data_IF_043516939883
#
_entry.id   IF_043516939883
#
_cell.length_a   1.000
_cell.length_b   1.000
_cell.length_c   1.000
_cell.angle_alpha   90.00
_cell.angle_beta   90.00
_cell.angle_gamma   90.00
#
_symmetry.space_group_name_H-M   'P 1'
#
loop_
_entity.id
_entity.type
_entity.pdbx_description
1 polymer ?
#
# COMPACT_ATOMS: atom_id res chain seq x y z
N UNK A 1 -12.19 15.25 -24.89
CA UNK A 1 -12.79 14.13 -24.60
C UNK A 1 -12.29 13.32 -23.48
N UNK A 2 -13.97 12.49 -23.66
CA UNK A 2 -14.12 11.87 -22.39
C UNK A 2 -12.36 11.03 -22.11
N UNK A 3 -12.05 10.98 -20.96
CA UNK A 3 -11.24 9.45 -20.46
C UNK A 3 -11.45 8.10 -20.74
N UNK A 4 -11.14 7.72 -21.80
CA UNK A 4 -11.47 6.30 -22.34
C UNK A 4 -10.38 5.15 -20.85
N UNK A 5 -9.80 5.80 -20.32
CA UNK A 5 -8.71 4.89 -19.70
C UNK A 5 -9.02 5.09 -18.06
N UNK A 6 -8.94 3.56 -17.17
CA UNK A 6 -8.96 3.76 -16.09
C UNK A 6 -7.85 3.37 -15.45
N UNK A 7 -7.94 3.58 -14.36
CA UNK A 7 -7.12 3.51 -13.10
C UNK A 7 -7.59 2.26 -11.91
N UNK A 8 -6.90 1.22 -12.25
CA UNK A 8 -7.25 0.45 -11.62
C UNK A 8 -6.40 0.11 -9.78
N UNK A 9 -7.59 -0.03 -9.05
CA UNK A 9 -6.67 0.56 -7.20
C UNK A 9 -7.36 -0.84 -6.61
N UNK A 10 -6.61 -1.53 -6.66
CA UNK A 10 -6.64 -2.67 -5.49
C UNK A 10 -6.69 -2.54 -3.98
N UNK A 11 -7.56 -2.82 -3.17
CA UNK A 11 -7.87 -2.61 -1.45
C UNK A 11 -8.66 -1.31 -1.55
N UNK A 12 -9.32 -1.29 -2.03
CA UNK A 12 -9.71 0.19 -2.52
C UNK A 12 -10.95 0.84 -1.63
N UNK A 13 -11.61 -0.37 -0.84
CA UNK A 13 -12.65 -0.10 -0.21
C UNK A 13 -12.70 0.92 1.35
N UNK A 14 -11.51 0.90 2.13
CA UNK A 14 -11.42 1.80 3.21
C UNK A 14 -9.58 2.08 3.09
N UNK A 15 -9.79 3.01 4.43
CA UNK A 15 -7.96 3.27 4.71
C UNK A 15 -7.73 4.44 3.09
N UNK A 16 -6.28 3.59 3.27
CA UNK A 16 -5.61 4.31 2.20
C UNK A 16 -6.22 4.32 0.94
N UNK A 17 -6.59 3.02 0.58
CA UNK A 17 -7.54 2.62 -0.70
C UNK A 17 -8.49 3.61 -1.16
N UNK A 18 -9.42 3.71 -0.02
CA UNK A 18 -9.84 4.69 -0.36
C UNK A 18 -9.69 5.97 -0.37
N UNK A 19 -8.86 6.26 -0.02
CA UNK A 19 -8.06 8.02 -0.22
C UNK A 19 -7.57 8.30 -1.64
N UNK A 20 -6.88 7.00 -2.05
CA UNK A 20 -6.81 6.91 -3.26
C UNK A 20 -7.81 6.92 -4.39
N UNK A 21 -8.60 6.29 -4.34
CA UNK A 21 -9.44 6.52 -5.04
C UNK A 21 -10.49 7.53 -4.95
N UNK A 22 -10.89 8.25 -4.12
CA UNK A 22 -11.44 9.57 -4.07
C UNK A 22 -10.67 10.55 -4.56
N UNK A 23 -8.76 10.74 -4.33
CA UNK A 23 -8.29 11.23 -5.02
C UNK A 23 -8.34 11.46 -6.66
N UNK A 24 -8.15 10.10 -7.50
CA UNK A 24 -8.35 9.79 -8.60
C UNK A 24 -9.30 10.58 -9.20
N UNK A 25 -10.81 9.99 -8.41
CA UNK A 25 -11.84 10.64 -8.54
C UNK A 25 -11.96 11.72 -9.22
N UNK A 26 -11.50 12.81 -7.70
CA UNK A 26 -11.16 14.55 -8.17
C UNK A 26 -10.26 14.90 -9.12
N UNK A 27 -9.63 14.31 -9.62
CA UNK A 27 -8.59 14.60 -10.77
C UNK A 27 -9.18 14.02 -12.45
N UNK A 28 -10.46 13.55 -12.26
CA UNK A 28 -11.27 13.52 -13.44
C UNK A 28 -11.13 12.10 -13.91
N UNK A 29 -10.14 10.90 -13.29
CA UNK A 29 -9.95 9.39 -13.69
C UNK A 29 -11.07 8.35 -13.55
N UNK A 30 -11.34 7.87 -14.54
CA UNK A 30 -12.05 6.67 -14.19
C UNK A 30 -11.41 5.40 -13.61
N UNK A 31 -12.37 4.76 -12.91
CA UNK A 31 -11.60 3.89 -11.58
C UNK A 31 -12.37 2.29 -11.95
N UNK A 32 -10.92 1.48 -12.01
CA UNK A 32 -11.64 -0.44 -11.15
C UNK A 32 -10.92 -0.29 -9.56
N UNK A 33 -12.25 -0.40 -9.18
CA UNK A 33 -12.06 -0.35 -7.57
C UNK A 33 -11.97 -2.12 -7.53
N UNK A 34 -11.24 -2.66 -6.64
CA UNK A 34 -10.51 -3.92 -6.28
C UNK A 34 -10.91 -4.15 -5.14
N UNK A 35 -11.85 -4.90 -4.27
CA UNK A 35 -11.41 -4.88 -2.30
C UNK A 35 -12.40 -6.50 -2.51
N UNK A 36 -12.17 -6.62 -0.62
CA UNK A 36 -12.95 -7.58 -0.56
C UNK A 36 -14.49 -7.78 -0.51
N UNK A 37 -15.57 -8.62 -0.75
CA UNK A 37 -16.75 -8.73 -0.65
C UNK A 37 -17.17 -7.83 0.42
N UNK A 38 -18.21 -6.60 -0.12
CA UNK A 38 -18.59 -5.82 1.69
C UNK A 38 -19.20 -4.85 0.88
N UNK A 39 -19.97 -3.61 1.97
CA UNK A 39 -20.86 -2.64 1.52
C UNK A 39 -20.15 -1.72 1.21
N UNK A 40 -18.66 -1.68 2.10
CA UNK A 40 -17.40 -0.27 2.03
C UNK A 40 -17.57 -0.31 0.60
N UNK A 41 -16.85 -1.60 -0.24
CA UNK A 41 -16.78 -0.90 -1.98
C UNK A 41 -17.89 -0.47 -2.54
N UNK A 42 -19.12 -0.47 -2.24
CA UNK A 42 -20.31 -0.26 -2.54
C UNK A 42 -20.65 1.30 -2.29
N UNK A 43 -20.43 1.24 -1.35
CA UNK A 43 -21.09 2.81 -0.75
C UNK A 43 -19.87 3.69 -1.15
N UNK A 44 -18.43 3.68 -1.30
CA UNK A 44 -17.69 4.38 -1.71
C UNK A 44 -17.84 4.32 -3.48
N UNK A 45 -18.38 3.41 -4.11
CA UNK A 45 -18.38 3.54 -5.31
C UNK A 45 -19.97 4.66 -5.63
N UNK A 46 -21.03 4.37 -4.97
CA UNK A 46 -21.64 5.26 -5.30
C UNK A 46 -21.66 6.54 -4.81
N UNK A 47 -20.66 6.86 -3.76
CA UNK A 47 -20.26 8.27 -3.49
C UNK A 47 -19.21 8.94 -4.41
N UNK A 48 -18.40 8.09 -5.20
CA UNK A 48 -17.72 8.88 -6.10
C UNK A 48 -18.36 9.14 -7.09
N UNK A 49 -19.19 8.46 -7.78
CA UNK A 49 -20.22 8.66 -9.19
C UNK A 49 -21.51 9.32 -8.71
N UNK A 50 -22.00 9.97 -7.32
CA UNK A 50 -22.87 10.50 -6.97
C UNK A 50 -21.57 12.54 -6.84
N UNK A 51 -20.54 12.47 -6.88
CA UNK A 51 -19.94 13.77 -6.56
C UNK A 51 -18.60 13.95 -7.34
N UNK A 52 -18.23 13.14 -8.03
CA UNK A 52 -17.26 13.06 -9.69
C UNK A 52 -18.23 12.71 -10.83
N UNK A 53 -17.55 13.45 -12.00
CA UNK A 53 -18.15 12.86 -13.34
C UNK A 53 -17.29 11.98 -14.19
N UNK A 54 -16.93 11.20 -13.10
CA UNK A 54 -15.89 9.66 -13.65
C UNK A 54 -16.61 8.69 -13.31
N UNK A 55 -16.20 7.54 -14.82
CA UNK A 55 -17.02 6.19 -14.79
C UNK A 55 -16.78 5.57 -13.55
N UNK A 56 -16.72 4.54 -12.43
CA UNK A 56 -16.38 3.54 -12.23
C UNK A 56 -17.22 2.24 -11.80
N UNK A 57 -16.29 1.57 -11.74
CA UNK A 57 -16.59 -0.02 -11.66
C UNK A 57 -15.85 -0.83 -10.18
N UNK A 58 -16.86 -1.15 -9.75
CA UNK A 58 -16.74 -2.09 -8.54
C UNK A 58 -16.53 -4.03 -9.19
N UNK A 59 -14.95 -4.10 -8.49
CA UNK A 59 -14.88 -5.57 -8.73
C UNK A 59 -14.53 -6.19 -7.26
N UNK A 60 -15.68 -7.06 -7.04
CA UNK A 60 -15.21 -7.64 -5.43
C UNK A 60 -14.46 -8.81 -5.70
N UNK A 61 -13.55 -9.27 -4.77
CA UNK A 61 -12.27 -9.93 -5.42
C UNK A 61 -11.05 -10.48 -4.07
N UNK A 62 -11.13 -11.68 -3.76
CA UNK A 62 -10.31 -11.53 -2.58
C UNK A 62 -8.86 -12.35 -3.57
N UNK A 63 -7.76 -10.84 -3.46
CA UNK A 63 -6.70 -11.41 -3.77
C UNK A 63 -5.73 -12.41 -3.45
N UNK A 64 -6.33 -12.74 -2.14
CA UNK A 64 -5.29 -13.96 -1.41
C UNK A 64 -5.76 -15.42 -2.15
N UNK A 65 -6.39 -15.49 -2.73
CA UNK A 65 -6.84 -17.10 -3.13
C UNK A 65 -6.28 -17.04 -4.65
N UNK A 66 -6.26 -18.23 -4.85
CA UNK A 66 -5.29 -19.20 -6.42
C UNK A 66 -6.19 -18.46 -7.36
N UNK A 67 -5.81 -18.20 -8.10
CA UNK A 67 -6.08 -17.68 -9.59
C UNK A 67 -6.96 -16.65 -9.42
N UNK A 68 -7.30 -15.39 -8.05
CA UNK A 68 -8.27 -14.34 -8.43
C UNK A 68 -7.41 -13.11 -9.17
N UNK A 69 -6.62 -13.17 -9.19
CA UNK A 69 -5.41 -11.97 -9.43
C UNK A 69 -5.89 -12.64 -11.55
N UNK A 70 -5.28 -13.89 -11.81
CA UNK A 70 -5.90 -13.69 -13.17
C UNK A 70 -7.42 -13.71 -13.56
N UNK A 71 -8.35 -13.79 -12.71
CA UNK A 71 -9.71 -13.91 -12.94
C UNK A 71 -10.12 -12.64 -12.81
N UNK A 72 -9.78 -11.70 -12.12
CA UNK A 72 -9.74 -9.89 -11.98
C UNK A 72 -9.16 -9.47 -13.42
N UNK A 73 -7.84 -9.70 -13.80
CA UNK A 73 -7.79 -9.71 -15.13
C UNK A 73 -8.10 -10.22 -16.50
N UNK A 74 -8.81 -10.86 -16.37
CA UNK A 74 -10.02 -11.83 -17.37
C UNK A 74 -11.48 -10.67 -16.85
N UNK A 75 -12.00 -10.49 -16.09
CA UNK A 75 -12.80 -9.65 -16.21
C UNK A 75 -12.90 -8.63 -16.54
N UNK A 76 -11.58 -7.69 -16.26
CA UNK A 76 -11.38 -6.18 -17.17
C UNK A 76 -11.18 -6.27 -18.24
N UNK A 77 -10.67 -7.68 -18.89
CA UNK A 77 -10.32 -7.91 -20.65
C UNK A 77 -11.68 -8.30 -21.32
N UNK A 78 -12.52 -9.16 -20.36
CA UNK A 78 -13.84 -8.89 -21.01
C UNK A 78 -14.98 -7.99 -21.20
N UNK A 79 -14.68 -6.88 -19.81
CA UNK A 79 -15.50 -5.47 -20.03
C UNK A 79 -14.81 -4.44 -21.29
N UNK A 80 -13.54 -4.87 -22.02
CA UNK A 80 -13.02 -4.21 -22.62
C UNK A 80 -12.44 -2.87 -22.31
N UNK A 81 -11.87 -2.25 -20.90
CA UNK A 81 -11.49 -1.51 -19.97
C UNK A 81 -10.10 -1.79 -20.46
N UNK A 82 -10.19 -0.23 -21.27
CA UNK A 82 -8.77 0.23 -21.14
C UNK A 82 -7.80 0.67 -20.11
N UNK A 83 -7.19 -0.09 -19.31
CA UNK A 83 -5.65 0.39 -17.90
C UNK A 83 -5.04 1.51 -18.38
N UNK A 84 -4.56 2.55 -17.67
CA UNK A 84 -3.42 2.79 -18.15
C UNK A 84 -2.59 3.57 -16.69
N UNK A 85 -3.16 3.08 -15.26
CA UNK A 85 -2.56 3.05 -14.16
C UNK A 85 -3.41 1.82 -13.23
N UNK A 86 -2.18 1.22 -13.13
CA UNK A 86 -1.91 -0.05 -11.88
C UNK A 86 -1.37 0.72 -10.31
N UNK A 87 -2.60 0.78 -9.08
CA UNK A 87 -2.23 0.86 -8.13
C UNK A 87 -2.25 -0.40 -7.12
N UNK A 88 -0.95 -1.16 -6.55
CA UNK A 88 -0.85 -2.53 -6.10
C UNK A 88 -1.29 -1.43 -4.32
N UNK A 89 -2.16 -1.29 -3.81
CA UNK A 89 -2.47 -1.10 -2.66
C UNK A 89 -2.89 -1.94 -1.75
N UNK A 90 -3.39 -3.06 -2.27
CA UNK A 90 -4.19 -4.03 -1.60
C UNK A 90 -2.37 -4.67 -0.56
N UNK A 91 -2.98 -4.81 0.72
CA UNK A 91 -1.76 -5.35 1.70
C UNK A 91 -2.69 -5.33 3.21
N UNK A 92 -1.73 -6.28 3.93
CA UNK A 92 -1.91 -6.57 5.23
C UNK A 92 -0.86 -6.34 5.69
N UNK A 93 -1.02 -6.15 7.44
CA UNK A 93 0.40 -5.79 8.44
C UNK A 93 0.29 -6.61 9.90
N UNK A 94 0.57 -6.67 10.70
CA UNK A 94 0.60 -6.84 12.13
C UNK A 94 1.85 -6.33 12.48
N UNK A 95 1.50 -6.39 14.02
CA UNK A 95 2.05 -6.24 15.23
C UNK A 95 2.12 -7.42 15.98
N UNK A 96 2.94 -7.63 15.96
CA UNK A 96 2.56 -9.12 16.75
C UNK A 96 3.95 -10.04 16.67
N UNK A 97 4.68 -10.35 18.05
CA UNK A 97 5.55 -11.32 18.42
C UNK A 97 5.87 -12.94 16.70
N UNK A 98 6.93 -13.10 16.97
CA UNK A 98 7.52 -13.88 15.50
C UNK A 98 6.39 -15.57 15.82
N UNK A 99 6.59 -15.73 16.91
CA UNK A 99 5.86 -16.83 17.80
C UNK A 99 4.45 -17.20 18.07
N UNK A 100 4.03 -15.89 18.21
CA UNK A 100 2.44 -15.45 18.31
C UNK A 100 1.71 -15.23 17.35
N UNK A 101 2.35 -15.16 16.02
CA UNK A 101 1.98 -14.75 14.97
C UNK A 101 1.20 -16.18 14.60
N UNK A 102 0.30 -16.18 13.97
CA UNK A 102 -0.27 -17.57 13.08
C UNK A 102 0.31 -17.72 11.89
N UNK A 103 0.37 -19.34 11.52
CA UNK A 103 0.29 -19.37 9.69
C UNK A 103 0.02 -18.78 9.25
N UNK A 104 -1.72 -19.15 8.82
CA UNK A 104 -2.52 -17.92 8.38
C UNK A 104 -2.19 -16.96 8.20
N UNK A 105 -1.74 -15.58 9.01
CA UNK A 105 -1.54 -14.85 8.86
C UNK A 105 -0.34 -14.29 8.10
N UNK A 106 0.89 -15.05 8.30
CA UNK A 106 1.68 -15.12 7.38
C UNK A 106 1.58 -15.72 5.54
N UNK A 107 0.72 -16.21 6.26
CA UNK A 107 0.56 -16.63 4.58
C UNK A 107 -0.04 -15.93 3.55
N UNK A 108 -1.60 -15.66 4.20
CA UNK A 108 -1.79 -14.18 3.86
C UNK A 108 -1.30 -12.83 3.00
N UNK A 109 0.13 -12.50 4.45
CA UNK A 109 0.92 -11.82 4.34
C UNK A 109 1.69 -11.67 2.99
N UNK A 110 2.20 -12.54 2.62
CA UNK A 110 3.28 -13.73 1.38
C UNK A 110 2.19 -13.08 0.16
N UNK A 111 0.76 -13.89 0.29
CA UNK A 111 0.02 -14.20 -0.44
C UNK A 111 -0.64 -12.18 -1.41
N UNK A 112 -1.21 -11.68 -0.34
CA UNK A 112 -1.31 -10.22 -0.82
C UNK A 112 0.19 -9.46 -1.23
N UNK A 113 0.27 -8.98 -0.17
CA UNK A 113 1.63 -7.97 -0.32
C UNK A 113 2.71 -8.12 -1.38
N UNK A 114 3.29 -9.48 -1.80
CA UNK A 114 4.36 -10.06 -2.73
C UNK A 114 3.36 -10.46 -3.46
N UNK A 115 2.81 -12.02 -3.90
CA UNK A 115 1.85 -12.89 -4.97
C UNK A 115 0.94 -11.78 -5.63
N UNK A 116 -0.09 -11.26 -4.96
CA UNK A 116 -1.01 -10.62 -5.94
C UNK A 116 -0.36 -9.34 -6.65
N UNK A 117 0.56 -8.26 -5.90
CA UNK A 117 1.57 -7.26 -6.09
C UNK A 117 1.93 -7.72 -7.81
N UNK A 118 2.66 -8.82 -7.73
CA UNK A 118 3.66 -9.50 -8.74
C UNK A 118 3.07 -9.76 -9.73
N UNK A 119 1.68 -10.45 -9.52
CA UNK A 119 1.00 -11.39 -10.65
C UNK A 119 -0.11 -10.39 -11.26
N UNK A 120 -0.48 -9.20 -10.58
CA UNK A 120 -1.24 -8.03 -11.36
C UNK A 120 -0.36 -7.22 -11.89
N UNK A 121 0.87 -7.10 -11.78
CA UNK A 121 1.94 -5.68 -12.09
C UNK A 121 2.51 -7.01 -13.98
N UNK A 122 2.59 -8.43 -13.71
CA UNK A 122 2.79 -9.10 -14.78
C UNK A 122 1.86 -9.20 -15.86
N UNK A 123 0.33 -9.55 -15.07
CA UNK A 123 -0.82 -9.35 -16.10
C UNK A 123 -1.38 -8.21 -17.39
N UNK A 124 -1.01 -7.04 -16.27
CA UNK A 124 -1.97 -5.67 -16.94
C UNK A 124 -0.34 -5.51 -17.77
N UNK A 125 1.05 -5.79 -17.87
CA UNK A 125 1.82 -4.68 -18.02
C UNK A 125 1.60 -4.85 -19.70
N UNK A 126 1.42 -5.61 -20.48
CA UNK A 126 1.07 -5.98 -22.14
C UNK A 126 -0.19 -4.56 -21.71
N UNK A 127 -1.40 -4.39 -21.41
CA UNK A 127 -2.01 -3.58 -21.51
C UNK A 127 -1.46 -2.55 -21.09
N UNK A 128 -1.01 -2.11 -19.96
CA UNK A 128 -0.25 -0.68 -19.86
C UNK A 128 0.55 -0.44 -21.13
N UNK A 129 1.99 -1.15 -21.58
CA UNK A 129 2.21 -0.95 -22.40
C UNK A 129 1.65 -0.30 -23.98
N UNK A 130 0.13 -0.53 -24.01
CA UNK A 130 -0.41 -0.35 -25.44
C UNK A 130 -1.04 1.05 -25.42
N UNK A 131 -0.76 1.67 -23.94
CA UNK A 131 -1.30 3.24 -23.75
C UNK A 131 -0.14 4.25 -24.10
N UNK A 132 0.03 5.25 -24.47
CA UNK A 132 1.08 6.16 -25.35
C UNK A 132 1.91 6.76 -23.40
N UNK A 133 1.20 6.59 -22.54
CA UNK A 133 1.79 6.88 -20.82
C UNK A 133 0.88 6.29 -20.34
N UNK A 134 1.87 5.24 -19.40
CA UNK A 134 1.19 3.95 -18.43
C UNK A 134 2.11 4.37 -17.36
N UNK A 135 1.13 3.91 -16.51
CA UNK A 135 1.81 4.03 -14.60
C UNK A 135 1.37 2.97 -13.92
N UNK A 136 2.49 2.64 -12.75
CA UNK A 136 2.38 1.69 -12.14
C UNK A 136 2.76 2.34 -10.43
N UNK A 137 1.70 2.24 -9.67
CA UNK A 137 2.50 2.65 -8.28
C UNK A 137 1.91 0.95 -7.40
N UNK A 138 3.45 0.85 -6.63
CA UNK A 138 3.41 -0.08 -5.83
C UNK A 138 3.40 0.52 -4.17
N UNK A 139 2.88 0.09 -3.67
CA UNK A 139 2.52 0.82 -1.89
C UNK A 139 3.46 0.05 -1.34
N UNK A 140 4.69 0.63 -0.88
CA UNK A 140 5.56 -0.40 0.12
C UNK A 140 5.30 0.07 1.38
N UNK A 141 6.49 0.59 2.05
CA UNK A 141 6.30 1.52 3.57
C UNK A 141 7.45 1.64 3.83
N UNK A 142 7.54 2.76 4.71
CA UNK A 142 8.99 2.72 5.43
C UNK A 142 9.35 1.88 6.16
N UNK A 143 8.92 0.85 6.01
CA UNK A 143 9.29 -0.63 6.90
C UNK A 143 10.09 -1.23 6.20
N UNK A 144 9.91 -1.25 4.49
CA UNK A 144 11.29 -1.40 3.50
C UNK A 144 12.73 -0.92 4.15
N UNK A 145 12.76 -0.24 5.05
CA UNK A 145 14.05 0.39 5.34
C UNK A 145 14.96 -0.07 6.46
N UNK A 146 13.83 -0.73 7.67
CA UNK A 146 14.16 -0.68 8.94
C UNK A 146 13.64 -2.09 9.63
N UNK A 147 14.19 -2.61 10.15
CA UNK A 147 14.45 -3.85 11.01
C UNK A 147 13.11 -3.53 12.02
N UNK A 148 11.92 -4.12 11.97
CA UNK A 148 10.91 -3.46 12.74
C UNK A 148 10.87 -4.99 13.67
N UNK A 149 11.07 -5.24 14.91
CA UNK A 149 10.55 -6.21 15.86
C UNK A 149 8.67 -6.08 15.77
N UNK A 150 8.03 -7.59 15.84
CA UNK A 150 6.60 -7.54 15.70
C UNK A 150 6.31 -7.22 14.33
N UNK A 151 7.30 -6.90 13.05
CA UNK A 151 6.93 -6.81 11.87
C UNK A 151 7.56 -7.86 10.83
N UNK A 152 8.70 -8.51 11.33
CA UNK A 152 9.66 -9.47 10.95
C UNK A 152 8.88 -9.63 8.72
N UNK A 153 7.79 -10.16 9.01
CA UNK A 153 7.55 -10.82 7.72
C UNK A 153 6.44 -9.64 6.83
N UNK A 154 5.71 -8.55 7.77
CA UNK A 154 5.48 -7.41 6.71
C UNK A 154 6.64 -6.69 6.62
N UNK A 155 7.72 -6.47 7.12
CA UNK A 155 8.62 -5.62 6.79
C UNK A 155 9.22 -6.23 5.67
N UNK A 156 9.33 -7.09 5.49
CA UNK A 156 9.92 -8.48 4.59
C UNK A 156 9.32 -7.94 3.46
N UNK A 157 8.57 -8.17 3.51
CA UNK A 157 7.14 -8.32 1.78
C UNK A 157 7.15 -6.96 1.55
N UNK A 158 7.40 -5.86 2.37
CA UNK A 158 7.47 -4.23 1.80
C UNK A 158 8.92 -3.82 1.65
N UNK A 159 9.72 -4.24 1.92
CA UNK A 159 11.50 -4.98 1.02
C UNK A 159 11.27 -5.28 -0.10
N UNK A 160 10.20 -6.39 -0.36
CA UNK A 160 10.47 -7.09 -1.79
C UNK A 160 9.74 -6.04 -2.35
N UNK A 161 8.68 -5.66 -2.04
CA UNK A 161 8.00 -4.72 -2.90
C UNK A 161 8.68 -3.13 -3.41
N UNK A 162 9.76 -3.03 -2.48
CA UNK A 162 10.52 -1.72 -2.72
C UNK A 162 11.40 -2.39 -3.64
N UNK A 163 12.61 -3.28 -3.77
CA UNK A 163 13.12 -3.89 -4.54
C UNK A 163 12.48 -4.24 -5.92
N UNK A 164 11.63 -4.76 -5.76
CA UNK A 164 10.40 -5.09 -7.25
C UNK A 164 10.51 -3.90 -7.96
N UNK A 165 10.13 -3.13 -7.30
CA UNK A 165 9.17 -1.70 -7.99
C UNK A 165 10.56 -1.53 -8.71
N UNK A 166 12.10 -1.23 -7.91
CA UNK A 166 12.90 -0.58 -8.29
C UNK A 166 13.83 -1.10 -9.57
N UNK A 167 13.96 -2.26 -9.58
CA UNK A 167 14.20 -3.40 -10.31
C UNK A 167 12.78 -3.01 -11.66
N UNK A 168 12.28 -3.55 -11.64
CA UNK A 168 11.19 -3.41 -12.56
C UNK A 168 10.90 -2.18 -13.32
N UNK A 169 10.97 -0.82 -12.68
CA UNK A 169 11.46 0.65 -13.19
C UNK A 169 12.22 0.32 -14.37
N UNK A 170 14.02 -0.11 -13.53
CA UNK A 170 15.22 -0.44 -14.78
C UNK A 170 15.01 -0.52 -15.61
N UNK A 171 14.12 -2.09 -15.72
CA UNK A 171 13.92 -3.04 -17.08
C UNK A 171 12.99 -1.81 -17.84
N UNK A 172 12.03 -1.41 -17.29
CA UNK A 172 10.97 -0.46 -18.33
C UNK A 172 11.66 0.92 -18.68
N UNK A 173 12.93 1.11 -18.47
CA UNK A 173 13.18 2.45 -18.53
C UNK A 173 13.57 3.39 -19.65
N UNK A 174 12.91 2.04 -21.23
CA UNK A 174 13.03 2.55 -22.61
C UNK A 174 11.34 2.15 -22.91
N UNK A 175 10.40 1.93 -22.32
CA UNK A 175 8.99 1.60 -22.46
C UNK A 175 8.56 3.14 -21.57
N UNK A 176 7.16 2.93 -22.03
CA UNK A 176 6.08 3.67 -21.98
C UNK A 176 5.54 3.76 -20.25
N UNK A 177 5.72 2.81 -19.70
CA UNK A 177 5.56 2.17 -18.64
C UNK A 177 6.07 2.94 -17.41
N UNK A 178 5.76 4.28 -16.54
CA UNK A 178 6.69 4.29 -15.26
C UNK A 178 6.02 3.81 -13.80
N UNK A 179 7.25 3.18 -13.32
CA UNK A 179 6.81 2.54 -12.49
C UNK A 179 7.27 3.68 -11.07
N UNK A 180 6.54 3.40 -10.11
CA UNK A 180 7.09 4.47 -8.79
C UNK A 180 6.58 3.55 -7.52
N UNK A 181 7.40 3.10 -6.54
CA UNK A 181 7.14 2.94 -5.27
C UNK A 181 6.98 3.70 -3.70
N UNK A 182 5.90 3.99 -3.23
CA UNK A 182 5.41 4.29 -2.60
C UNK A 182 5.62 4.35 -0.85
N UNK A 183 6.74 5.24 -0.39
CA UNK A 183 6.70 4.83 1.40
C UNK A 183 6.72 5.18 2.18
N UNK A 184 5.16 5.41 2.28
CA UNK A 184 4.63 6.23 3.55
C UNK A 184 5.34 6.07 4.87
N UNK A 185 5.26 6.69 5.96
CA UNK A 185 5.38 5.98 7.51
C UNK A 185 4.27 5.48 7.69
N UNK A 186 4.14 5.75 9.37
CA UNK A 186 2.74 5.25 10.02
C UNK A 186 1.34 6.47 9.37
N UNK A 187 -0.06 5.47 9.23
CA UNK A 187 -0.42 6.12 8.58
C UNK A 187 -2.30 5.88 9.77
N UNK A 188 -3.03 6.80 9.97
CA UNK A 188 -4.30 6.74 10.66
C UNK A 188 -5.46 6.20 9.72
N UNK A 189 -5.20 5.15 9.26
CA UNK A 189 -6.60 4.24 7.97
C UNK A 189 -7.45 4.06 8.85
N UNK A 190 -7.47 3.92 10.17
CA UNK A 190 -8.98 3.51 11.10
C UNK A 190 -8.53 3.80 12.27
N UNK A 191 -9.49 3.71 12.94
CA UNK A 191 -9.75 4.18 14.50
C UNK A 191 -8.71 3.27 15.18
N UNK A 192 -8.53 2.05 15.42
CA UNK A 192 -7.12 0.91 16.04
C UNK A 192 -6.22 1.94 15.65
N UNK A 193 -6.09 1.49 14.72
CA UNK A 193 -4.65 2.42 14.16
C UNK A 193 -4.04 4.39 14.73
N UNK A 194 -5.18 4.45 14.49
CA UNK A 194 -5.28 6.20 15.14
C UNK A 194 -5.26 6.18 16.90
N UNK A 195 -5.23 5.16 17.30
CA UNK A 195 -5.13 5.31 18.55
C UNK A 195 -3.57 4.76 19.58
N UNK A 196 -3.62 3.50 18.47
CA UNK A 196 -2.29 3.22 18.04
C UNK A 196 -0.96 3.85 18.25
N UNK A 197 -0.96 4.68 17.19
CA UNK A 197 -0.33 5.46 17.19
C UNK A 197 -0.32 6.83 17.76
N UNK A 198 -1.50 7.56 18.55
CA UNK A 198 -1.14 8.04 19.31
C UNK A 198 -0.55 7.69 20.68
N UNK A 199 -0.33 6.54 20.87
CA UNK A 199 0.16 5.89 22.10
C UNK A 199 1.60 5.53 22.22
N UNK A 200 2.05 5.69 20.47
CA UNK A 200 3.44 5.32 19.82
C UNK A 200 4.77 6.53 20.66
N UNK A 201 5.97 6.23 20.82
CA UNK A 201 6.71 7.37 21.06
C UNK A 201 6.93 8.55 20.07
N UNK A 202 7.35 9.50 20.68
CA UNK A 202 7.41 11.03 20.06
C UNK A 202 7.99 10.72 18.71
N UNK A 203 9.05 9.87 18.43
CA UNK A 203 9.71 10.02 17.17
C UNK A 203 8.85 9.06 16.01
N UNK A 204 8.10 8.17 16.31
CA UNK A 204 7.00 7.02 15.52
C UNK A 204 5.93 7.91 15.15
N UNK A 205 5.40 9.19 16.29
CA UNK A 205 4.43 9.78 16.15
C UNK A 205 4.74 11.24 14.94
N UNK A 206 5.68 11.63 14.66
CA UNK A 206 6.21 12.14 13.65
C UNK A 206 6.35 11.84 12.39
N UNK A 207 6.31 10.55 12.32
CA UNK A 207 6.37 9.81 11.19
C UNK A 207 4.80 9.38 10.39
N UNK A 208 4.02 9.93 11.61
CA UNK A 208 2.38 9.13 11.23
C UNK A 208 1.77 10.68 10.49
N UNK A 209 1.54 9.97 9.06
CA UNK A 209 0.09 11.37 8.55
C UNK A 209 -1.06 10.49 8.34
N UNK A 210 -2.13 11.36 7.89
CA UNK A 210 -3.29 10.69 7.42
C UNK A 210 -3.37 10.69 6.37
N UNK A 211 -3.88 9.30 5.53
CA UNK A 211 -4.33 9.16 3.97
C UNK A 211 -4.46 10.19 3.38
N UNK A 212 -5.08 11.71 3.62
CA UNK A 212 -5.98 12.61 2.65
C UNK A 212 -4.27 13.56 2.79
N UNK A 213 -3.12 13.76 3.35
CA UNK A 213 -2.46 13.84 3.30
C UNK A 213 -1.16 13.88 2.19
N UNK A 214 -1.17 12.25 2.42
CA UNK A 214 -0.65 11.42 1.63
C UNK A 214 -0.71 11.25 0.10
N UNK A 215 -2.00 11.01 -0.44
CA UNK A 215 -2.64 10.38 -1.50
C UNK A 215 -1.88 11.77 -2.40
N UNK A 216 -2.26 13.06 -2.72
CA UNK A 216 -2.00 13.79 -2.98
C UNK A 216 -0.52 13.61 -3.66
N UNK A 217 0.35 13.56 -2.83
CA UNK A 217 2.02 13.85 -2.94
C UNK A 217 2.18 12.26 -3.92
N UNK A 218 1.45 11.13 -3.41
CA UNK A 218 1.52 10.44 -4.01
C UNK A 218 1.14 10.08 -5.75
N UNK A 219 0.24 10.49 -5.79
CA UNK A 219 -0.16 10.49 -7.00
C UNK A 219 0.68 12.12 -7.90
N UNK A 220 1.01 12.77 -7.40
CA UNK A 220 2.06 13.74 -7.93
C UNK A 220 3.24 13.52 -8.50
N UNK A 221 3.70 12.55 -7.42
CA UNK A 221 4.83 11.92 -7.46
C UNK A 221 4.96 10.65 -8.54
N UNK A 222 3.35 10.00 -8.44
CA UNK A 222 3.68 9.21 -9.58
C UNK A 222 4.04 9.92 -11.19
N UNK A 223 2.39 10.28 -11.32
CA UNK A 223 2.64 11.62 -12.80
C UNK A 223 3.68 12.06 -12.62
N UNK A 224 4.71 12.30 -12.07
CA UNK A 224 6.11 13.11 -12.11
C UNK A 224 6.73 12.17 -12.37
N UNK A 225 6.86 11.07 -12.46
CA UNK A 225 7.85 10.23 -12.73
C UNK A 225 9.03 9.79 -11.29
N UNK A 226 8.78 10.15 -10.16
CA UNK A 226 9.34 9.74 -9.28
C UNK A 226 9.59 8.04 -8.82
N UNK A 227 10.57 7.72 -8.88
CA UNK A 227 11.22 6.20 -8.78
C UNK A 227 10.74 5.94 -7.40
N UNK A 228 10.78 6.63 -6.27
CA UNK A 228 10.98 6.71 -4.85
C UNK A 228 9.79 7.88 -3.78
N UNK A 229 8.60 7.98 -3.41
CA UNK A 229 7.83 8.45 -3.18
C UNK A 229 8.03 8.26 -1.35
N UNK A 230 8.21 9.38 -1.05
CA UNK A 230 8.29 9.36 0.97
C UNK A 230 7.38 10.61 1.06
N UNK A 231 5.84 10.38 1.59
CA UNK A 231 5.61 11.46 2.05
C UNK A 231 5.64 12.09 3.52
N UNK A 232 6.04 12.98 3.42
CA UNK A 232 6.37 13.28 4.93
C UNK A 232 7.69 13.86 5.45
N UNK A 233 7.91 15.28 5.83
CA UNK A 233 9.59 15.93 5.88
C UNK A 233 10.45 14.54 6.84
N UNK A 234 9.66 14.53 7.98
CA UNK A 234 10.40 13.11 8.80
C UNK A 234 10.59 12.10 8.32
N UNK A 235 9.52 11.36 7.51
CA UNK A 235 9.93 10.41 6.86
C UNK A 235 11.07 10.29 5.67
N UNK A 236 11.03 11.04 4.65
CA UNK A 236 12.83 11.27 4.29
C UNK A 236 13.51 11.77 5.12
N UNK A 237 13.90 12.67 5.84
CA UNK A 237 15.31 12.90 6.88
C UNK A 237 15.00 11.14 7.55
N UNK A 238 14.22 10.32 7.81
CA UNK A 238 14.62 8.97 8.79
C UNK A 238 15.38 8.02 7.66
N UNK A 239 14.87 8.19 6.27
CA UNK A 239 15.38 7.24 5.15
C UNK A 239 16.80 8.23 4.66
N UNK A 240 17.41 9.31 4.86
CA UNK A 240 18.42 9.62 4.58
C UNK A 240 19.17 9.40 5.78
N UNK A 241 19.04 9.21 7.14
CA UNK A 241 19.74 8.67 7.71
C UNK A 241 20.29 7.48 8.09
N UNK A 242 18.90 6.49 7.81
CA UNK A 242 19.37 5.09 7.41
C UNK A 242 20.37 4.49 6.37
N UNK A 243 20.30 5.63 5.02
CA UNK A 243 21.48 5.63 4.03
C UNK A 243 23.06 5.83 5.25
N UNK A 244 22.87 6.76 5.60
CA UNK A 244 24.32 7.49 6.62
C UNK A 244 24.78 6.53 8.01
N UNK A 245 23.71 6.17 8.70
CA UNK A 245 23.72 5.60 9.41
C UNK A 245 24.75 4.32 9.84
N UNK A 246 26.33 4.02 10.58
CA UNK A 246 26.54 3.01 10.39
C UNK A 246 25.56 2.06 11.45
N UNK A 247 25.75 0.53 11.02
CA UNK A 247 24.70 -0.29 11.60
C UNK A 247 25.02 -0.59 12.88
N UNK A 248 26.18 -0.12 13.37
CA UNK A 248 26.03 0.06 14.66
C UNK A 248 25.22 0.56 16.06
N UNK A 249 24.99 2.42 15.34
CA UNK A 249 24.16 3.33 15.58
C UNK A 249 22.79 2.65 15.32
N UNK A 250 22.30 1.83 14.01
CA UNK A 250 21.39 2.05 14.11
C UNK A 250 20.63 0.67 14.95
N UNK A 251 21.66 -0.43 15.70
CA UNK A 251 21.34 -1.32 16.64
C UNK A 251 21.04 -0.70 18.08
N UNK A 252 21.54 0.39 17.93
CA UNK A 252 21.26 1.40 19.41
C UNK A 252 20.24 1.82 19.66
N UNK A 253 19.87 2.39 18.24
CA UNK A 253 18.43 3.12 18.05
C UNK A 253 17.02 2.59 17.89
N UNK A 254 17.22 1.10 17.43
CA UNK A 254 16.33 0.23 17.38
C UNK A 254 16.18 -0.47 19.12
N UNK A 255 17.40 -0.79 19.30
CA UNK A 255 17.18 -1.30 20.42
C UNK A 255 16.97 -0.74 22.14
N UNK A 256 17.26 0.25 21.98
CA UNK A 256 16.07 1.10 22.97
C UNK A 256 15.05 1.65 23.16
N UNK A 257 13.85 1.31 21.47
CA UNK A 257 13.08 1.14 21.24
C UNK A 257 12.14 -0.13 21.70
N UNK A 258 12.98 -1.50 21.42
CA UNK A 258 12.67 -2.99 22.64
C UNK A 258 12.49 -2.77 23.52
N UNK A 259 13.54 -2.46 24.43
CA UNK A 259 13.41 -2.20 26.05
C UNK A 259 11.98 -1.24 26.24
N UNK A 260 11.54 -0.86 25.90
CA UNK A 260 10.19 0.29 25.61
C UNK A 260 9.16 -0.07 25.62
N UNK A 261 9.32 -1.22 24.85
CA UNK A 261 8.38 -2.43 24.72
C UNK A 261 8.22 -3.87 24.93
N UNK A 262 9.30 -3.95 26.03
CA UNK A 262 9.07 -4.97 26.63
C UNK A 262 8.51 -4.48 28.38
N UNK A 263 8.90 -3.19 28.58
CA UNK A 263 8.45 -2.79 29.87
C UNK A 263 6.79 -2.54 29.71
N UNK A 264 5.86 -2.44 28.51
CA UNK A 264 4.72 -2.19 28.33
C UNK A 264 3.65 -3.42 29.64
N UNK A 265 3.84 -3.40 30.58
CA UNK A 265 2.38 -3.74 31.50
C UNK A 265 2.20 -4.73 31.35
N UNK A 266 1.92 -6.17 32.02
CA UNK A 266 1.29 -7.74 32.33
C UNK A 266 0.55 -7.51 32.49
N UNK A 267 -0.86 -6.17 32.70
CA UNK A 267 -2.27 -6.39 32.42
C UNK A 267 -2.53 -6.65 30.75
N UNK A 268 -1.92 -6.44 29.91
CA UNK A 268 -2.36 -6.63 28.54
C UNK A 268 -2.62 -8.20 27.82
N UNK A 269 -2.38 -9.05 29.12
CA UNK A 269 -2.14 -10.55 28.71
C UNK A 269 -3.76 -11.09 28.69
N UNK A 270 -4.71 -10.24 29.44
CA UNK A 270 -6.48 -10.49 28.98
C UNK A 270 -7.14 -9.69 28.10
N UNK A 271 -6.52 -9.13 27.30
CA UNK A 271 -7.03 -8.53 26.60
C UNK A 271 -6.14 -8.30 24.70
N UNK A 272 -6.01 -10.02 24.44
CA UNK A 272 -5.54 -10.26 22.91
C UNK A 272 -6.41 -9.38 22.54
N UNK A 273 -6.42 -8.06 21.82
CA UNK A 273 -7.19 -7.69 20.25
C UNK A 273 -6.58 -8.83 19.51
N UNK A 274 -8.10 -8.76 19.02
CA UNK A 274 -7.69 -9.66 17.31
C UNK A 274 -6.67 -9.46 16.52
N UNK A 275 -5.95 -9.64 15.87
CA UNK A 275 -4.50 -9.35 15.19
C UNK A 275 -5.65 -7.91 14.11
N UNK A 276 -4.55 -6.92 14.63
CA UNK A 276 -5.20 -5.75 13.75
C UNK A 276 -4.77 -6.09 12.25
N UNK A 277 -5.77 -6.05 11.60
CA UNK A 277 -5.41 -6.56 10.22
C UNK A 277 -5.29 -5.26 9.74
N UNK A 278 -4.17 -4.28 9.04
CA UNK A 278 -4.10 -3.14 8.76
C UNK A 278 -4.91 -3.78 6.92
N UNK A 279 -5.94 -3.18 7.06
CA UNK A 279 -6.30 -3.72 5.59
C UNK A 279 -6.56 -2.11 4.82
#
# INVERSE_FOLDING_TARGET
MLNTCYTLITGASEGFGRALAIECASRNMNLILVALPGPELHYLTHFIKRNYDVDVIAIEKDLCKDESCMELYTRVTELDLQVNMLINNAGIGSTVLFEEGTVSLYEKQIKLNVLATTLLTRLFLKTLQRNSHSYILNVGSMASFFYLPKKEVYGATKSYIYFFSKSLRKELSKSNVHVSVLCPGGMNTNLALTLMNKSGNYLSRLSVMNPEDVVPVAIDGLLNGKEVIIPGKMNNFFMLLDKILPNAIKKIITGQGMKKLSAVNPFTRYLSPAPVLIK
#
